data_IF_633279980359
#
_entry.id   IF_633279980359
#
_cell.length_a   1.000
_cell.length_b   1.000
_cell.length_c   1.000
_cell.angle_alpha   90.00
_cell.angle_beta   90.00
_cell.angle_gamma   90.00
#
_symmetry.space_group_name_H-M   'P 1'
#
loop_
_entity.id
_entity.type
_entity.pdbx_description
1 polymer ?
#
# COMPACT_ATOMS: atom_id res chain seq x y z
N UNK A 1 28.75 -40.92 24.20
CA UNK A 1 28.84 -39.77 24.75
C UNK A 1 28.41 -38.80 26.46
N UNK A 2 29.44 -37.67 26.32
CA UNK A 2 28.80 -37.50 28.05
C UNK A 2 27.45 -36.41 28.02
N UNK A 3 26.99 -36.51 29.05
CA UNK A 3 25.96 -36.21 29.54
C UNK A 3 25.52 -34.90 29.74
N UNK A 4 26.75 -34.51 29.77
CA UNK A 4 26.82 -32.31 29.48
C UNK A 4 26.48 -32.60 27.82
N UNK A 5 27.08 -33.39 27.00
CA UNK A 5 27.02 -33.04 25.52
C UNK A 5 25.91 -33.14 24.60
N UNK A 6 24.88 -34.09 25.24
CA UNK A 6 23.30 -34.55 24.99
C UNK A 6 22.97 -33.24 25.64
N UNK A 7 23.05 -32.73 26.47
CA UNK A 7 22.46 -31.67 27.37
C UNK A 7 22.79 -30.49 26.23
N UNK A 8 23.62 -30.30 26.17
CA UNK A 8 23.93 -28.84 25.62
C UNK A 8 23.23 -28.92 24.14
N UNK A 9 23.54 -30.00 23.12
CA UNK A 9 22.99 -30.15 22.50
C UNK A 9 21.17 -29.84 22.33
N UNK A 10 20.96 -30.34 23.15
CA UNK A 10 19.49 -29.99 23.51
C UNK A 10 19.46 -28.63 23.89
N UNK A 11 19.60 -28.14 24.43
CA UNK A 11 19.67 -26.59 25.06
C UNK A 11 19.78 -26.01 23.25
N UNK A 12 21.01 -26.15 22.85
CA UNK A 12 20.95 -25.45 21.65
C UNK A 12 20.06 -25.35 20.64
N UNK A 13 19.39 -26.82 20.27
CA UNK A 13 18.17 -26.92 19.39
C UNK A 13 17.14 -26.15 19.63
N UNK A 14 16.60 -26.65 20.80
CA UNK A 14 15.12 -25.60 22.00
C UNK A 14 15.64 -24.33 21.39
N UNK A 15 16.79 -23.47 21.59
CA UNK A 15 17.00 -21.76 21.58
C UNK A 15 16.75 -21.76 19.75
N UNK A 16 17.42 -22.53 18.83
CA UNK A 16 17.20 -22.09 17.49
C UNK A 16 16.13 -22.51 17.63
N UNK A 17 15.56 -23.84 17.94
CA UNK A 17 13.67 -23.07 17.27
C UNK A 17 13.03 -22.12 18.02
N UNK A 18 12.67 -21.72 19.05
CA UNK A 18 12.48 -20.67 19.84
C UNK A 18 12.89 -19.61 19.17
N UNK A 19 13.72 -19.39 18.60
CA UNK A 19 14.22 -18.08 17.43
C UNK A 19 13.43 -18.51 16.38
N UNK A 20 13.26 -19.34 15.92
CA UNK A 20 12.56 -19.86 14.52
C UNK A 20 11.16 -19.42 14.65
N UNK A 21 10.69 -19.83 15.43
CA UNK A 21 9.17 -19.48 15.89
C UNK A 21 9.18 -18.14 16.37
N UNK A 22 10.03 -17.52 16.98
CA UNK A 22 9.65 -15.77 16.98
C UNK A 22 9.73 -15.06 15.65
N UNK A 23 10.97 -15.27 14.71
CA UNK A 23 10.96 -15.04 13.48
C UNK A 23 9.66 -14.72 12.67
N UNK A 24 8.97 -16.42 12.97
CA UNK A 24 7.90 -16.51 11.67
C UNK A 24 6.52 -15.79 12.54
N UNK A 25 6.20 -15.70 13.85
CA UNK A 25 5.86 -14.81 14.63
C UNK A 25 5.90 -13.29 14.09
N UNK A 26 6.84 -12.63 13.97
CA UNK A 26 7.19 -10.77 13.84
C UNK A 26 7.00 -10.66 12.41
N UNK A 27 7.72 -12.12 11.26
CA UNK A 27 7.26 -12.05 9.80
C UNK A 27 5.55 -11.92 9.81
N UNK A 28 4.77 -13.05 10.06
CA UNK A 28 3.53 -13.05 10.71
C UNK A 28 2.59 -11.48 10.42
N UNK A 29 3.22 -10.74 11.92
CA UNK A 29 2.45 -9.52 12.06
C UNK A 29 3.07 -8.63 10.58
N UNK A 30 3.96 -8.25 10.98
CA UNK A 30 4.80 -7.42 9.70
C UNK A 30 3.74 -7.81 8.28
N UNK A 31 3.56 -9.31 7.84
CA UNK A 31 2.97 -9.19 6.58
C UNK A 31 1.71 -8.27 7.09
N UNK A 32 0.68 -8.66 7.86
CA UNK A 32 -0.50 -8.04 8.08
C UNK A 32 -0.55 -6.48 8.39
N UNK A 33 0.84 -6.30 9.14
CA UNK A 33 0.51 -4.43 8.69
C UNK A 33 0.24 -4.13 7.36
N UNK A 34 1.64 -4.42 6.15
CA UNK A 34 1.77 -4.23 5.44
C UNK A 34 0.69 -4.37 4.22
N UNK A 35 0.09 -5.75 4.38
CA UNK A 35 -1.78 -5.49 3.71
C UNK A 35 -2.67 -4.70 4.05
N UNK A 36 -2.44 -4.52 5.39
CA UNK A 36 -3.23 -3.12 6.23
C UNK A 36 -3.02 -1.91 5.30
N UNK A 37 -1.33 -1.56 5.66
CA UNK A 37 -1.31 -0.59 4.51
C UNK A 37 -1.11 -0.43 3.22
N UNK A 38 -1.09 -1.30 2.33
CA UNK A 38 -1.26 -1.50 1.01
C UNK A 38 -3.01 -1.22 0.60
N UNK A 39 -3.48 -1.88 1.60
CA UNK A 39 -5.49 -2.00 1.46
C UNK A 39 -5.24 -0.43 2.20
N UNK A 40 -4.89 0.69 2.74
CA UNK A 40 -5.10 1.52 2.89
C UNK A 40 -5.02 2.73 2.03
N UNK A 41 -3.76 2.32 1.45
CA UNK A 41 -3.32 3.15 0.19
C UNK A 41 -4.22 2.88 -1.14
N UNK A 42 -4.47 1.93 -1.45
CA UNK A 42 -5.14 1.22 -2.72
C UNK A 42 -6.92 2.38 -2.51
N UNK A 43 -7.14 2.13 -1.35
CA UNK A 43 -8.59 3.15 -1.02
C UNK A 43 -8.66 4.54 -0.91
N UNK A 44 -7.19 5.11 -0.33
CA UNK A 44 -7.02 6.37 -0.38
C UNK A 44 -6.97 7.23 -1.69
N UNK A 45 -6.42 6.21 -2.99
CA UNK A 45 -6.02 6.41 -3.66
C UNK A 45 -7.56 6.78 -4.76
N UNK A 46 -8.34 5.47 -4.61
CA UNK A 46 -9.53 5.23 -5.00
C UNK A 46 -10.14 6.67 -4.50
N UNK A 47 -10.64 6.69 -3.66
CA UNK A 47 -11.11 7.81 -2.71
C UNK A 47 -10.72 9.23 -3.42
N UNK A 48 -9.60 9.56 -3.38
CA UNK A 48 -8.96 10.84 -4.10
C UNK A 48 -9.46 10.86 -5.75
N UNK A 49 -9.45 9.82 -6.44
CA UNK A 49 -9.70 9.71 -7.19
C UNK A 49 -11.19 10.17 -8.00
N UNK A 50 -12.42 9.61 -6.78
CA UNK A 50 -13.51 10.05 -7.42
C UNK A 50 -13.96 10.98 -7.11
N UNK A 51 -13.05 11.91 -5.78
CA UNK A 51 -13.04 13.30 -5.66
C UNK A 51 -13.04 14.21 -6.50
N UNK A 52 -11.58 14.00 -7.40
CA UNK A 52 -11.24 14.48 -8.55
C UNK A 52 -12.30 14.32 -9.78
N UNK A 53 -12.99 13.33 -9.47
CA UNK A 53 -14.04 12.93 -10.87
C UNK A 53 -14.80 13.83 -10.71
N UNK A 54 -15.58 13.84 -9.46
CA UNK A 54 -16.73 14.54 -9.21
C UNK A 54 -16.35 16.39 -9.34
N UNK A 55 -15.43 16.71 -9.13
CA UNK A 55 -15.08 18.01 -9.26
C UNK A 55 -14.91 18.41 -10.89
N UNK A 56 -14.14 17.42 -11.28
CA UNK A 56 -14.08 17.43 -13.22
C UNK A 56 -15.70 17.79 -13.61
N UNK A 57 -16.72 16.65 -13.10
CA UNK A 57 -18.10 16.73 -13.80
C UNK A 57 -18.64 17.94 -13.20
N UNK A 58 -18.17 18.71 -12.39
CA UNK A 58 -19.27 20.04 -11.71
C UNK A 58 -18.51 20.87 -12.65
N UNK A 59 -16.90 21.12 -12.82
CA UNK A 59 -16.37 21.85 -14.00
C UNK A 59 -16.80 21.98 -15.21
N UNK A 60 -17.13 20.75 -15.93
CA UNK A 60 -17.63 20.58 -16.83
C UNK A 60 -19.04 21.03 -16.87
N UNK A 61 -20.00 20.90 -15.88
CA UNK A 61 -21.35 21.02 -15.77
C UNK A 61 -21.69 22.63 -15.61
N UNK A 62 -20.56 23.42 -14.86
CA UNK A 62 -20.86 24.71 -15.08
C UNK A 62 -20.26 25.85 -16.62
N UNK A 63 -19.09 25.19 -17.44
CA UNK A 63 -18.74 25.41 -18.43
C UNK A 63 -19.66 25.22 -19.65
N UNK A 64 -20.31 23.96 -19.31
CA UNK A 64 -21.19 23.69 -20.13
C UNK A 64 -22.66 25.32 -20.11
N UNK A 65 -23.10 25.07 -18.91
CA UNK A 65 -23.80 26.24 -18.94
C UNK A 65 -23.92 27.87 -18.88
N UNK A 66 -22.45 28.64 -18.57
CA UNK A 66 -21.65 29.22 -19.09
C UNK A 66 -21.58 29.53 -20.89
N UNK A 67 -20.90 28.71 -21.38
CA UNK A 67 -21.05 28.90 -22.51
C UNK A 67 -22.23 28.71 -23.70
N UNK A 68 -23.56 28.24 -22.41
CA UNK A 68 -24.61 28.04 -23.11
C UNK A 68 -25.03 29.77 -22.97
N UNK A 69 -25.09 29.88 -21.87
CA UNK A 69 -25.55 31.45 -21.37
C UNK A 69 -25.15 32.30 -22.44
N UNK A 70 -23.68 32.49 -22.31
CA UNK A 70 -22.88 33.61 -23.45
C UNK A 70 -23.09 33.41 -24.48
N UNK A 71 -24.30 32.64 -25.10
CA UNK A 71 -24.44 32.46 -26.13
C UNK A 71 -23.44 32.74 -27.54
N UNK A 72 -22.55 31.94 -27.37
CA UNK A 72 -21.27 31.83 -28.16
C UNK A 72 -21.60 30.94 -29.36
N UNK A 73 -22.68 31.39 -30.46
CA UNK A 73 -22.49 31.20 -31.88
C UNK A 73 -21.40 30.41 -32.08
N UNK A 74 -21.47 29.16 -31.96
CA UNK A 74 -20.09 28.37 -33.08
C UNK A 74 -19.79 29.32 -33.77
N UNK A 75 -18.46 29.88 -34.26
CA UNK A 75 -17.96 30.42 -35.52
C UNK A 75 -18.66 29.87 -36.90
N UNK A 76 -19.62 30.07 -37.74
CA UNK A 76 -20.03 29.45 -39.15
C UNK A 76 -19.18 30.29 -39.85
N UNK A 77 -17.99 29.03 -39.95
CA UNK A 77 -17.00 29.10 -40.59
C UNK A 77 -17.77 29.11 -42.40
N UNK A 78 -18.03 30.32 -42.58
CA UNK A 78 -18.34 30.47 -44.25
C UNK A 78 -16.94 31.25 -44.49
N UNK A 79 -16.31 30.84 -45.24
CA UNK A 79 -14.75 30.93 -46.38
C UNK A 79 -15.09 32.56 -46.61
N UNK A 80 -14.85 33.65 -45.76
CA UNK A 80 -14.23 34.84 -45.69
C UNK A 80 -13.97 35.48 -44.80
N UNK A 81 -14.75 35.62 -43.77
CA UNK A 81 -14.80 36.59 -42.48
C UNK A 81 -15.08 36.16 -41.27
N UNK A 82 -14.06 36.30 -40.38
CA UNK A 82 -14.72 36.16 -38.99
C UNK A 82 -15.17 37.12 -38.51
N UNK A 83 -16.62 37.14 -38.09
CA UNK A 83 -17.35 38.21 -37.75
C UNK A 83 -17.81 37.41 -35.89
N UNK A 84 -17.44 38.40 -34.79
CA UNK A 84 -18.09 37.81 -33.43
C UNK A 84 -19.11 38.38 -33.79
N UNK A 85 -20.28 38.09 -33.13
CA UNK A 85 -21.17 38.68 -32.48
C UNK A 85 -21.74 38.42 -31.36
N UNK A 86 -21.51 39.52 -30.56
CA UNK A 86 -21.50 39.52 -28.96
C UNK A 86 -23.13 40.14 -28.47
N UNK A 87 -24.22 39.72 -28.00
CA UNK A 87 -25.11 40.12 -28.27
C UNK A 87 -25.31 40.98 -26.58
N UNK A 88 -25.47 42.43 -27.35
CA UNK A 88 -25.47 43.69 -26.20
C UNK A 88 -24.83 44.39 -26.85
N UNK A 89 -23.67 44.50 -27.80
CA UNK A 89 -23.33 45.97 -28.51
C UNK A 89 -23.11 45.67 -29.89
N UNK A 90 -23.32 46.23 -30.92
CA UNK A 90 -22.89 46.17 -32.13
C UNK A 90 -21.69 46.95 -32.38
N UNK A 91 -20.19 46.23 -32.08
CA UNK A 91 -19.06 47.25 -32.27
C UNK A 91 -18.66 46.30 -33.30
N UNK A 92 -18.97 46.80 -34.49
CA UNK A 92 -18.06 46.01 -35.86
C UNK A 92 -16.66 47.08 -35.87
N UNK A 93 -15.56 46.09 -35.32
CA UNK A 93 -14.17 45.93 -35.81
C UNK A 93 -13.43 45.44 -36.95
N UNK A 94 -13.78 45.93 -37.68
CA UNK A 94 -12.82 45.19 -38.66
C UNK A 94 -11.36 45.71 -38.79
N UNK A 95 -10.36 44.38 -37.95
CA UNK A 95 -9.04 44.85 -37.70
C UNK A 95 -8.32 43.60 -38.57
N UNK A 96 -8.63 43.77 -39.87
CA UNK A 96 -7.77 42.99 -40.64
C UNK A 96 -8.56 43.21 -42.00
N UNK A 97 -7.86 44.68 -42.56
CA UNK A 97 -7.94 45.09 -43.83
C UNK A 97 -7.38 46.32 -44.22
N UNK A 98 -6.35 46.51 -43.49
CA UNK A 98 -5.59 47.99 -43.99
C UNK A 98 -3.79 47.50 -43.81
N UNK A 99 -3.62 45.80 -44.51
CA UNK A 99 -2.13 45.69 -45.06
C UNK A 99 -1.67 44.75 -46.03
N UNK A 100 -2.76 44.99 -46.93
CA UNK A 100 -2.31 44.32 -48.56
C UNK A 100 -2.05 45.20 -49.53
N UNK A 101 -2.45 46.19 -49.36
CA UNK A 101 -2.18 47.31 -50.24
C UNK A 101 -1.35 48.52 -50.68
N UNK A 102 -0.14 48.17 -50.17
CA UNK A 102 1.26 49.75 -50.33
C UNK A 102 2.51 48.75 -50.34
N UNK A 103 2.74 47.57 -51.34
CA UNK A 103 3.76 46.79 -51.74
C UNK A 103 3.93 46.66 -53.07
N UNK A 104 3.37 47.43 -53.82
CA UNK A 104 3.61 47.80 -55.15
C UNK A 104 4.20 49.19 -55.39
N UNK A 105 5.29 50.04 -55.25
CA UNK A 105 6.07 50.84 -56.24
C UNK A 105 7.00 51.76 -55.21
N UNK A 106 7.86 51.46 -55.56
CA UNK A 106 9.38 52.28 -56.05
C UNK A 106 10.44 51.56 -55.67
N UNK A 107 11.14 51.09 -55.87
CA UNK A 107 12.61 50.65 -56.00
C UNK A 107 12.98 52.20 -57.05
N UNK A 108 13.76 52.91 -56.12
CA UNK A 108 15.06 53.25 -57.15
C UNK A 108 15.44 54.25 -55.57
N UNK A 109 16.68 54.11 -54.95
CA UNK A 109 17.66 55.23 -54.40
C UNK A 109 17.88 55.67 -53.14
N UNK A 110 19.24 54.96 -52.78
CA UNK A 110 20.37 55.34 -51.85
C UNK A 110 20.14 54.27 -50.96
N UNK A 111 21.35 53.56 -50.65
CA UNK A 111 22.11 52.58 -49.87
C UNK A 111 22.94 53.81 -49.11
N UNK A 112 22.65 53.96 -47.67
CA UNK A 112 23.83 54.41 -47.00
C UNK A 112 23.13 54.80 -45.50
N UNK A 113 22.09 55.63 -45.87
CA UNK A 113 21.33 56.20 -44.40
C UNK A 113 20.18 55.74 -44.13
N UNK A 114 19.66 54.63 -44.24
CA UNK A 114 18.37 53.53 -44.43
C UNK A 114 18.84 52.70 -43.47
N UNK A 115 19.80 52.34 -43.08
CA UNK A 115 20.20 50.90 -42.02
C UNK A 115 19.67 51.34 -40.84
N UNK A 116 19.85 52.16 -39.90
CA UNK A 116 19.93 52.62 -38.92
C UNK A 116 18.32 53.04 -38.35
N UNK A 117 17.50 53.84 -39.41
CA UNK A 117 16.35 54.02 -39.18
C UNK A 117 15.44 52.78 -39.39
N UNK A 118 16.41 52.01 -40.68
CA UNK A 118 15.02 50.50 -40.52
C UNK A 118 15.28 49.91 -39.23
N UNK A 119 16.19 49.93 -38.69
CA UNK A 119 16.37 49.14 -37.14
C UNK A 119 16.01 49.73 -36.04
N UNK A 120 15.81 50.73 -36.29
CA UNK A 120 14.82 51.63 -35.17
C UNK A 120 13.43 51.43 -35.02
N UNK A 121 12.94 51.21 -36.54
CA UNK A 121 11.53 50.98 -37.33
C UNK A 121 11.22 49.54 -36.99
N UNK A 122 12.22 48.82 -37.43
CA UNK A 122 11.44 47.17 -36.79
C UNK A 122 12.06 46.58 -35.46
N UNK A 123 12.57 47.08 -34.47
CA UNK A 123 12.47 46.88 -32.86
C UNK A 123 11.35 47.45 -32.50
N UNK A 124 11.11 48.89 -32.78
CA UNK A 124 10.23 49.17 -32.26
C UNK A 124 8.72 48.79 -32.66
N UNK A 125 8.51 48.21 -33.71
CA UNK A 125 7.70 47.04 -34.69
C UNK A 125 7.28 45.83 -33.51
N UNK A 126 8.53 45.34 -33.51
CA UNK A 126 8.99 44.31 -32.22
C UNK A 126 8.57 44.26 -30.71
N UNK A 127 8.81 45.41 -30.32
CA UNK A 127 8.34 45.49 -28.89
C UNK A 127 6.64 46.04 -29.46
N UNK A 128 6.04 46.81 -29.85
CA UNK A 128 4.95 46.72 -30.31
C UNK A 128 4.06 45.53 -30.42
N UNK A 129 4.77 44.51 -30.93
CA UNK A 129 4.03 43.30 -30.99
C UNK A 129 4.17 42.67 -30.03
N UNK A 130 5.04 42.77 -29.59
CA UNK A 130 5.17 41.89 -28.44
C UNK A 130 4.49 42.36 -26.89
N UNK A 131 4.76 43.43 -26.96
CA UNK A 131 3.14 44.49 -25.99
C UNK A 131 2.13 44.09 -26.15
N UNK A 132 1.42 43.93 -27.31
CA UNK A 132 0.23 43.89 -27.65
C UNK A 132 -0.06 41.73 -27.43
N UNK A 133 1.06 41.00 -27.74
CA UNK A 133 0.85 39.90 -27.53
C UNK A 133 1.03 39.27 -25.77
N UNK A 134 1.55 40.18 -25.07
CA UNK A 134 1.62 40.16 -24.05
C UNK A 134 -0.21 40.63 -22.91
N UNK A 135 -0.39 41.77 -24.21
CA UNK A 135 -1.57 42.16 -23.13
C UNK A 135 -2.70 41.11 -23.53
N UNK A 136 -2.74 40.85 -24.83
CA UNK A 136 -3.80 39.66 -25.01
C UNK A 136 -3.55 38.52 -24.39
N UNK A 137 -2.64 37.65 -24.15
CA UNK A 137 -2.10 36.84 -23.08
C UNK A 137 -2.52 37.11 -21.69
N UNK A 138 -2.10 38.13 -20.89
CA UNK A 138 -3.22 38.62 -19.32
C UNK A 138 -4.84 38.80 -19.71
N UNK A 139 -5.11 39.62 -20.69
CA UNK A 139 -6.03 39.55 -20.97
C UNK A 139 -6.91 37.87 -20.91
N UNK A 140 -6.34 37.57 -21.72
CA UNK A 140 -7.17 35.88 -21.70
C UNK A 140 -6.83 35.34 -20.40
N UNK A 141 -5.86 35.38 -19.52
CA UNK A 141 -5.42 34.51 -18.76
C UNK A 141 -6.48 35.16 -17.50
N UNK A 142 -7.20 36.92 -17.36
CA UNK A 142 -7.62 37.60 -16.38
C UNK A 142 -9.21 36.77 -16.36
N UNK A 143 -9.65 36.69 -18.00
CA UNK A 143 -11.08 35.92 -17.89
C UNK A 143 -10.47 34.70 -17.31
N UNK A 144 -9.68 34.25 -17.99
CA UNK A 144 -9.86 32.37 -17.46
C UNK A 144 -10.01 32.81 -15.72
N UNK A 145 -9.02 33.30 -14.95
CA UNK A 145 -9.03 33.51 -13.95
C UNK A 145 -10.48 33.58 -13.22
N UNK A 146 -11.58 34.86 -14.19
CA UNK A 146 -12.82 35.42 -13.42
C UNK A 146 -14.04 33.94 -13.60
N UNK A 147 -13.72 33.23 -15.20
CA UNK A 147 -14.60 32.46 -14.64
C UNK A 147 -14.15 30.82 -13.91
N UNK A 148 -13.03 30.52 -13.75
CA UNK A 148 -12.95 29.81 -12.08
C UNK A 148 -13.20 29.95 -11.10
N UNK A 149 -13.12 31.75 -10.94
CA UNK A 149 -13.40 32.25 -9.63
C UNK A 149 -14.84 31.77 -9.43
N UNK A 150 -15.90 32.43 -10.64
CA UNK A 150 -17.57 32.37 -10.94
C UNK A 150 -17.84 30.61 -10.63
N UNK A 151 -16.98 29.94 -11.54
CA UNK A 151 -17.30 28.31 -11.29
C UNK A 151 -17.40 28.11 -9.63
N UNK A 152 -15.93 28.62 -9.80
CA UNK A 152 -15.90 28.02 -7.69
C UNK A 152 -17.02 29.12 -6.84
N UNK A 153 -17.76 30.25 -7.10
CA UNK A 153 -18.11 30.80 -6.29
C UNK A 153 -19.85 30.08 -6.34
N UNK A 154 -20.02 29.83 -7.79
CA UNK A 154 -21.51 29.33 -7.79
C UNK A 154 -21.71 28.22 -7.84
N UNK A 155 -20.57 27.08 -7.59
CA UNK A 155 -20.68 25.37 -7.54
C UNK A 155 -20.74 25.20 -5.81
N UNK A 156 -20.60 26.24 -5.22
CA UNK A 156 -20.31 26.07 -3.50
C UNK A 156 -22.04 26.43 -3.55
N UNK A 157 -22.81 27.02 -4.05
CA UNK A 157 -24.23 27.42 -3.98
C UNK A 157 -25.17 26.45 -3.84
N UNK A 158 -24.88 25.26 -5.14
CA UNK A 158 -25.35 24.00 -5.15
C UNK A 158 -26.06 23.18 -4.15
N UNK A 159 -27.15 22.50 -3.88
CA UNK A 159 -26.87 21.48 -2.75
C UNK A 159 -26.15 20.23 -3.03
N UNK A 160 -25.71 20.04 -2.33
CA UNK A 160 -24.61 18.60 -2.47
C UNK A 160 -25.27 17.86 -3.00
N UNK A 161 -26.38 17.39 -2.46
CA UNK A 161 -27.32 16.41 -2.98
C UNK A 161 -27.28 15.97 -4.80
N UNK A 162 -27.50 17.22 -5.24
CA UNK A 162 -27.45 17.31 -7.18
C UNK A 162 -26.15 17.55 -7.00
N UNK A 163 -24.67 17.91 -6.75
CA UNK A 163 -23.00 17.73 -6.76
C UNK A 163 -22.77 16.40 -6.97
N UNK A 164 -23.21 15.78 -5.77
CA UNK A 164 -22.65 14.31 -5.63
C UNK A 164 -23.94 13.25 -5.21
N UNK A 165 -24.65 13.15 -6.50
CA UNK A 165 -25.63 12.12 -6.64
C UNK A 165 -25.46 10.96 -5.81
N UNK A 166 -26.22 9.98 -5.31
CA UNK A 166 -25.86 8.80 -4.73
C UNK A 166 -25.39 7.70 -5.21
N UNK A 167 -26.10 7.64 -6.84
CA UNK A 167 -26.17 6.30 -7.55
C UNK A 167 -24.90 6.70 -8.25
N UNK A 168 -24.18 8.42 -8.92
CA UNK A 168 -22.67 8.45 -9.24
C UNK A 168 -22.35 8.11 -8.41
N UNK A 169 -21.85 8.46 -7.23
CA UNK A 169 -21.10 8.23 -5.86
C UNK A 169 -20.71 6.86 -6.21
N UNK A 170 -21.85 5.69 -5.92
CA UNK A 170 -21.54 4.47 -6.03
C UNK A 170 -21.11 4.20 -6.73
N UNK A 171 -21.22 4.37 -8.19
CA UNK A 171 -20.46 4.15 -9.29
C UNK A 171 -19.46 4.28 -9.27
N UNK A 172 -18.83 5.31 -9.13
CA UNK A 172 -17.52 5.82 -9.14
C UNK A 172 -16.39 5.72 -8.50
N UNK A 173 -16.93 5.22 -7.29
CA UNK A 173 -16.47 4.26 -5.67
C UNK A 173 -16.55 2.79 -6.35
N UNK A 174 -17.22 2.15 -7.09
CA UNK A 174 -17.38 1.11 -7.32
C UNK A 174 -16.21 0.97 -9.00
N UNK A 175 -16.43 1.66 -9.54
CA UNK A 175 -15.33 1.90 -11.03
C UNK A 175 -13.73 1.95 -9.99
N UNK A 176 -13.59 3.11 -9.28
CA UNK A 176 -12.42 3.10 -8.99
C UNK A 176 -11.77 2.45 -8.24
N UNK A 177 -12.57 1.76 -7.65
CA UNK A 177 -11.86 0.85 -6.28
C UNK A 177 -11.50 -0.71 -7.09
N UNK A 178 -12.41 -0.84 -8.26
CA UNK A 178 -12.10 -2.13 -8.70
C UNK A 178 -11.02 -1.87 -9.41
N UNK A 179 -10.45 -0.82 -10.13
CA UNK A 179 -9.28 -0.71 -10.93
C UNK A 179 -8.05 -0.39 -10.11
N UNK A 180 -8.36 -0.25 -8.61
CA UNK A 180 -7.17 -0.60 -7.85
C UNK A 180 -6.96 -1.55 -7.06
N UNK A 181 -7.45 -2.57 -7.37
CA UNK A 181 -7.90 -3.82 -7.14
C UNK A 181 -8.86 -4.00 -6.05
N UNK A 182 -9.64 -3.63 -5.60
CA UNK A 182 -10.48 -3.93 -4.48
C UNK A 182 -11.88 -4.06 -4.77
N UNK A 183 -12.07 -5.34 -5.16
CA UNK A 183 -13.47 -5.77 -5.55
C UNK A 183 -14.26 -6.99 -4.20
N UNK A 184 -14.55 -5.56 -3.86
CA UNK A 184 -15.40 -5.96 -2.34
C UNK A 184 -16.72 -5.21 -1.64
N UNK A 185 -16.97 -5.65 -1.39
CA UNK A 185 -18.10 -4.70 -0.32
C UNK A 185 -17.87 -3.74 0.03
N UNK A 186 -18.96 -2.74 -0.11
CA UNK A 186 -18.45 -1.26 0.64
C UNK A 186 -19.38 -0.57 0.93
N UNK A 187 -19.70 0.34 2.25
CA UNK A 187 -20.46 1.39 2.70
C UNK A 187 -20.32 2.32 2.62
N UNK A 188 -21.14 3.58 1.79
CA UNK A 188 -20.94 4.64 2.33
C UNK A 188 -21.67 5.75 2.75
N UNK A 189 -21.80 6.46 3.07
CA UNK A 189 -22.06 8.17 3.77
C UNK A 189 -21.02 9.33 3.13
N UNK A 190 -22.36 10.26 2.92
CA UNK A 190 -22.02 11.70 2.34
C UNK A 190 -22.40 12.27 4.04
N UNK A 191 -21.70 13.14 4.59
CA UNK A 191 -21.53 14.11 5.95
C UNK A 191 -20.89 15.27 5.37
N UNK A 192 -21.83 16.28 5.50
CA UNK A 192 -21.47 17.53 5.30
C UNK A 192 -21.45 18.19 7.28
N UNK A 193 -20.14 19.03 7.16
CA UNK A 193 -19.86 20.04 8.84
C UNK A 193 -20.46 20.24 8.86
N UNK A 194 -21.26 20.91 8.37
CA UNK A 194 -22.28 21.77 8.70
C UNK A 194 -24.14 21.25 9.29
N UNK A 195 -24.40 20.29 8.02
CA UNK A 195 -25.46 19.68 8.15
C UNK A 195 -25.94 18.44 8.91
N UNK A 196 -24.34 17.61 8.93
CA UNK A 196 -24.67 16.45 9.59
C UNK A 196 -24.54 15.17 8.40
N UNK A 197 -25.30 14.64 8.28
CA UNK A 197 -25.07 13.22 7.41
C UNK A 197 -26.50 13.46 6.64
N UNK A 198 -25.88 13.80 5.32
CA UNK A 198 -26.60 14.12 3.93
C UNK A 198 -27.32 12.68 3.43
N UNK A 199 -27.01 11.68 3.31
CA UNK A 199 -27.42 10.38 2.82
C UNK A 199 -25.94 9.70 3.16
N UNK A 200 -26.94 7.97 3.00
CA UNK A 200 -26.33 6.97 3.27
C UNK A 200 -26.79 5.49 2.67
N UNK A 201 -25.53 4.79 2.44
CA UNK A 201 -26.26 2.98 1.81
C UNK A 201 -26.39 2.18 3.19
N UNK A 202 -27.52 1.52 2.66
CA UNK A 202 -28.73 0.72 3.25
C UNK A 202 -27.80 0.01 4.82
N UNK A 203 -26.42 0.02 4.48
CA UNK A 203 -25.21 -1.03 5.33
C UNK A 203 -24.78 0.06 6.58
N UNK A 204 -24.51 1.13 5.75
CA UNK A 204 -23.60 1.80 6.69
C UNK A 204 -24.27 2.34 7.94
N UNK A 205 -23.39 1.93 8.87
CA UNK A 205 -23.58 2.06 10.22
C UNK A 205 -22.56 3.58 10.89
N UNK A 206 -23.63 4.32 11.39
CA UNK A 206 -23.45 5.57 11.72
C UNK A 206 -22.69 5.55 13.03
N UNK A 207 -22.78 4.31 13.75
CA UNK A 207 -22.02 4.56 15.05
C UNK A 207 -21.04 4.27 15.40
N UNK A 208 -20.33 3.25 14.63
CA UNK A 208 -19.27 2.58 14.37
C UNK A 208 -18.15 3.32 13.13
N UNK A 209 -18.23 4.62 12.89
CA UNK A 209 -17.38 5.39 12.28
C UNK A 209 -15.92 5.80 12.43
N UNK A 210 -16.49 5.68 13.71
CA UNK A 210 -14.17 5.35 14.28
C UNK A 210 -13.82 4.23 14.37
N UNK A 211 -14.27 3.43 13.52
CA UNK A 211 -13.64 1.98 13.34
C UNK A 211 -12.29 2.32 12.62
N UNK A 212 -11.45 1.13 12.82
CA UNK A 212 -10.21 1.31 12.15
C UNK A 212 -10.65 0.70 10.60
N UNK A 213 -11.69 0.86 9.80
CA UNK A 213 -12.22 -0.03 8.63
C UNK A 213 -12.90 1.03 7.97
N UNK A 214 -13.32 2.36 8.13
CA UNK A 214 -14.05 3.43 7.83
C UNK A 214 -12.90 4.49 6.79
N UNK A 215 -12.90 4.91 6.44
CA UNK A 215 -11.75 6.14 5.39
C UNK A 215 -12.78 7.20 4.94
N UNK A 216 -12.10 8.30 5.41
CA UNK A 216 -12.91 9.69 5.01
C UNK A 216 -11.45 10.45 3.74
N UNK A 217 -13.04 11.10 2.68
CA UNK A 217 -12.22 11.64 1.93
C UNK A 217 -12.99 13.45 1.70
N UNK A 218 -12.24 14.24 1.79
CA UNK A 218 -13.29 15.26 1.20
C UNK A 218 -13.55 15.55 -0.27
N UNK A 219 -14.77 15.76 -0.25
CA UNK A 219 -14.99 15.42 -2.19
C UNK A 219 -14.71 16.75 -3.08
N UNK A 220 -15.05 17.94 -2.13
CA UNK A 220 -14.97 19.00 -2.83
C UNK A 220 -13.72 20.02 -1.84
N UNK A 221 -12.73 20.25 -1.94
CA UNK A 221 -11.87 20.67 -0.97
C UNK A 221 -11.59 22.06 -1.48
N UNK A 222 -12.21 22.67 -2.50
CA UNK A 222 -12.31 24.30 -2.55
C UNK A 222 -13.71 24.73 -2.41
N UNK A 223 -14.33 24.18 -1.70
CA UNK A 223 -15.51 24.60 -0.94
C UNK A 223 -15.33 25.70 0.61
N UNK A 224 -16.25 26.47 0.56
CA UNK A 224 -15.89 27.35 1.74
C UNK A 224 -16.04 26.16 2.82
N UNK A 225 -14.70 26.72 4.20
CA UNK A 225 -14.85 25.50 5.04
C UNK A 225 -16.41 25.58 5.93
N UNK A 226 -17.49 26.04 5.94
CA UNK A 226 -18.63 25.87 6.42
C UNK A 226 -19.22 24.44 5.60
N UNK A 227 -18.90 24.93 4.09
CA UNK A 227 -20.16 23.73 3.21
C UNK A 227 -18.85 22.24 3.24
N UNK A 228 -18.09 21.82 3.62
CA UNK A 228 -17.38 21.16 3.77
C UNK A 228 -17.71 19.50 3.48
N UNK A 229 -17.57 19.03 2.59
CA UNK A 229 -18.23 17.81 2.19
C UNK A 229 -17.46 16.20 2.67
N UNK A 230 -17.63 15.46 3.39
CA UNK A 230 -17.19 14.35 3.75
C UNK A 230 -17.41 13.05 3.09
N UNK A 231 -16.67 12.53 1.93
CA UNK A 231 -17.18 11.19 2.23
C UNK A 231 -16.58 10.00 2.79
N UNK A 232 -17.66 9.42 3.56
CA UNK A 232 -17.02 7.96 4.48
C UNK A 232 -17.31 7.19 4.04
N UNK A 233 -16.54 5.77 3.54
CA UNK A 233 -16.65 4.65 3.33
C UNK A 233 -15.81 3.48 4.18
N UNK A 234 -17.19 2.86 4.13
CA UNK A 234 -16.21 1.76 5.38
C UNK A 234 -17.24 0.37 4.60
N UNK A 235 -15.91 -0.33 4.91
CA UNK A 235 -15.45 -1.95 4.21
C UNK A 235 -15.29 -3.50 5.69
N UNK A 236 -16.72 -3.28 5.69
CA UNK A 236 -17.43 -4.67 6.68
C UNK A 236 -16.59 -6.07 6.97
N UNK A 237 -16.25 -6.24 5.39
CA UNK A 237 -15.05 -7.69 5.10
C UNK A 237 -13.65 -7.34 5.30
N UNK A 238 -13.42 -6.26 4.99
CA UNK A 238 -11.47 -5.77 5.63
C UNK A 238 -10.87 -7.11 6.32
N UNK A 239 -11.20 -7.73 7.23
CA UNK A 239 -10.65 -8.09 8.23
C UNK A 239 -10.78 -9.92 7.28
N UNK A 240 -11.02 -10.14 6.51
CA UNK A 240 -11.47 -11.12 6.09
C UNK A 240 -10.26 -11.92 4.38
N UNK A 241 -10.37 -10.30 4.17
CA UNK A 241 -9.60 -10.20 2.94
C UNK A 241 -8.13 -10.16 2.99
N UNK A 242 -7.56 -9.37 4.29
CA UNK A 242 -6.57 -9.35 4.97
C UNK A 242 -6.18 -10.57 5.52
N UNK A 243 -6.83 -11.84 6.05
CA UNK A 243 -7.22 -12.98 6.46
C UNK A 243 -6.45 -13.85 5.57
N UNK A 244 -7.45 -13.57 4.31
CA UNK A 244 -7.59 -14.58 3.20
C UNK A 244 -5.92 -14.18 2.42
N UNK A 245 -5.79 -13.32 2.46
CA UNK A 245 -4.10 -12.99 1.92
C UNK A 245 -3.09 -13.59 2.87
N UNK A 246 -3.19 -13.98 3.78
CA UNK A 246 -2.18 -14.93 4.61
C UNK A 246 -2.35 -16.22 4.74
N UNK A 247 -3.51 -16.61 4.06
CA UNK A 247 -3.50 -18.01 4.09
C UNK A 247 -2.49 -19.17 3.34
N UNK A 248 -1.72 -18.28 2.76
CA UNK A 248 -0.36 -18.86 2.01
C UNK A 248 0.62 -19.14 2.96
N UNK A 249 0.77 -18.74 4.19
CA UNK A 249 1.42 -19.03 5.35
C UNK A 249 0.94 -20.19 6.10
N UNK A 250 -0.27 -20.51 6.41
CA UNK A 250 -0.45 -21.46 7.28
C UNK A 250 0.39 -23.14 7.04
N UNK A 251 1.07 -23.34 5.70
CA UNK A 251 1.57 -24.38 5.62
C UNK A 251 3.40 -24.61 6.55
N UNK A 252 3.69 -22.98 6.03
CA UNK A 252 4.70 -22.75 6.91
C UNK A 252 4.09 -22.92 8.80
N UNK A 253 3.49 -22.72 9.29
CA UNK A 253 3.25 -23.44 10.41
C UNK A 253 2.58 -24.61 10.98
N UNK A 254 2.00 -25.21 10.10
CA UNK A 254 1.96 -27.26 9.73
C UNK A 254 3.83 -27.63 9.63
N UNK A 255 3.96 -27.09 9.30
CA UNK A 255 5.52 -27.43 8.99
C UNK A 255 6.49 -27.11 9.69
N UNK A 256 6.36 -26.17 10.55
CA UNK A 256 6.89 -25.96 11.71
C UNK A 256 6.48 -26.76 12.96
N UNK A 257 5.48 -27.10 13.29
CA UNK A 257 4.55 -27.76 14.09
C UNK A 257 5.20 -29.73 13.86
N UNK A 258 5.09 -29.96 12.54
CA UNK A 258 5.55 -31.44 12.60
C UNK A 258 7.18 -31.34 12.88
N UNK A 259 8.04 -30.21 12.35
CA UNK A 259 9.52 -30.19 13.08
C UNK A 259 9.12 -30.34 14.94
N UNK A 260 8.57 -29.61 15.20
CA UNK A 260 8.80 -29.43 16.78
C UNK A 260 8.44 -31.00 17.19
N UNK A 261 7.06 -31.38 16.57
CA UNK A 261 6.95 -33.09 17.47
C UNK A 261 7.75 -34.19 17.02
N UNK A 262 8.80 -33.61 15.55
CA UNK A 262 9.52 -35.18 15.40
C UNK A 262 11.31 -34.39 16.59
N UNK A 263 11.34 -33.08 16.84
CA UNK A 263 12.34 -32.76 17.74
C UNK A 263 11.91 -33.41 18.92
N UNK A 264 11.12 -33.26 19.73
CA UNK A 264 10.58 -33.79 21.03
C UNK A 264 10.80 -35.38 21.38
N UNK A 265 10.16 -35.63 20.13
CA UNK A 265 10.27 -37.35 19.89
C UNK A 265 12.04 -38.02 19.70
N UNK A 266 12.71 -36.98 18.86
CA UNK A 266 14.44 -37.32 19.07
C UNK A 266 14.61 -37.18 20.22
N UNK A 267 14.63 -36.02 21.15
CA UNK A 267 15.20 -36.05 21.95
C UNK A 267 14.91 -36.73 23.08
N UNK A 268 13.77 -37.17 23.57
CA UNK A 268 12.70 -38.45 24.30
C UNK A 268 13.99 -39.73 23.86
N UNK A 269 13.83 -40.31 22.69
CA UNK A 269 14.61 -41.36 22.23
C UNK A 269 16.09 -41.56 22.61
N UNK A 270 16.28 -40.09 22.60
CA UNK A 270 17.73 -40.42 22.79
C UNK A 270 18.45 -40.26 24.42
N UNK A 271 17.39 -39.55 25.04
CA UNK A 271 17.24 -40.11 26.55
C UNK A 271 17.29 -40.83 27.00
N UNK A 272 16.47 -42.05 26.34
CA UNK A 272 16.15 -43.67 26.67
C UNK A 272 17.20 -44.17 26.66
N UNK A 273 17.74 -43.96 25.10
CA UNK A 273 18.67 -45.32 25.08
C UNK A 273 19.51 -45.07 25.61
N UNK A 274 20.24 -43.70 26.19
CA UNK A 274 21.61 -43.27 26.96
C UNK A 274 20.48 -43.70 28.31
N UNK A 275 20.13 -44.03 28.79
CA UNK A 275 19.33 -44.44 30.23
C UNK A 275 19.41 -46.17 29.69
N UNK A 276 19.17 -46.54 29.00
CA UNK A 276 19.35 -47.90 29.47
C UNK A 276 20.86 -48.50 28.84
N UNK A 277 21.81 -47.64 28.15
CA UNK A 277 23.23 -47.52 27.86
C UNK A 277 23.97 -47.49 29.18
N UNK A 278 23.29 -46.88 30.21
CA UNK A 278 24.11 -46.67 31.70
C UNK A 278 23.54 -47.80 32.41
N UNK A 279 22.37 -48.36 31.93
CA UNK A 279 21.98 -49.22 33.34
C UNK A 279 22.68 -50.50 32.80
N UNK A 280 23.08 -50.65 31.25
CA UNK A 280 23.69 -51.79 30.74
C UNK A 280 25.26 -51.87 31.49
N UNK A 281 26.21 -50.90 31.65
CA UNK A 281 26.93 -50.46 31.62
C UNK A 281 26.88 -50.88 33.34
N UNK A 282 26.90 -50.39 33.77
CA UNK A 282 26.17 -50.47 35.60
C UNK A 282 26.17 -51.96 36.04
N UNK A 283 25.08 -53.11 34.99
CA UNK A 283 25.01 -54.30 34.94
C UNK A 283 26.46 -54.94 34.80
N UNK A 284 26.92 -54.59 33.73
CA UNK A 284 28.19 -55.43 33.18
C UNK A 284 29.06 -55.01 34.07
N UNK A 285 29.42 -53.70 34.98
CA UNK A 285 30.46 -53.65 36.00
C UNK A 285 30.04 -54.66 37.30
N UNK A 286 28.77 -54.39 37.70
CA UNK A 286 28.48 -55.21 38.90
C UNK A 286 28.73 -56.91 38.58
N UNK A 287 28.53 -57.10 37.49
CA UNK A 287 28.29 -58.86 37.14
C UNK A 287 30.06 -59.11 37.30
N UNK A 288 30.82 -58.05 36.40
CA UNK A 288 32.28 -58.10 36.72
C UNK A 288 32.80 -58.47 37.85
N UNK A 289 32.11 -57.24 38.77
CA UNK A 289 32.81 -57.41 40.06
C UNK A 289 32.57 -58.89 40.79
N UNK A 290 30.99 -59.34 40.66
CA UNK A 290 30.53 -60.29 41.56
C UNK A 290 31.00 -61.55 40.77
N UNK A 291 31.78 -61.60 39.52
CA UNK A 291 31.92 -62.95 39.03
C UNK A 291 33.50 -63.16 39.20
N UNK A 292 33.99 -61.85 39.48
CA UNK A 292 35.74 -61.96 39.92
C UNK A 292 35.75 -62.32 41.01
N UNK A 293 35.34 -62.14 42.13
CA UNK A 293 35.16 -62.82 43.74
C UNK A 293 35.28 -64.14 43.82
N UNK A 294 34.55 -65.24 43.11
CA UNK A 294 34.09 -66.63 42.76
C UNK A 294 35.11 -67.20 42.11
N UNK A 295 36.17 -66.74 40.67
CA UNK A 295 37.01 -67.11 39.89
C UNK A 295 37.58 -66.86 40.64
N UNK A 296 38.13 -65.50 41.54
CA UNK A 296 39.50 -65.70 42.35
C UNK A 296 39.51 -66.81 43.28
N UNK A 297 38.12 -66.90 43.93
CA UNK A 297 38.12 -68.27 44.99
C UNK A 297 38.67 -69.49 44.58
N UNK A 298 38.06 -69.90 42.68
CA UNK A 298 38.65 -71.21 42.59
C UNK A 298 39.92 -71.06 42.27
N UNK A 299 40.56 -69.79 41.49
CA UNK A 299 41.74 -69.96 41.39
C UNK A 299 42.60 -70.53 42.10
N UNK A 300 42.39 -69.60 43.36
CA UNK A 300 43.12 -69.91 44.58
C UNK A 300 43.17 -71.35 45.46
N UNK A 301 42.03 -72.13 44.79
CA UNK A 301 41.74 -73.49 45.56
C UNK A 301 42.21 -74.22 44.01
N UNK A 302 42.26 -73.85 43.14
CA UNK A 302 42.79 -74.45 41.79
C UNK A 302 44.72 -74.28 42.39
N UNK A 303 44.77 -73.43 42.79
CA UNK A 303 46.43 -73.24 43.16
C UNK A 303 47.06 -73.91 44.21
N UNK A 304 46.10 -73.91 45.38
CA UNK A 304 46.39 -74.85 46.43
C UNK A 304 46.58 -76.17 46.19
N UNK A 305 45.59 -76.97 45.28
CA UNK A 305 45.57 -78.40 44.71
C UNK A 305 46.79 -78.67 44.11
N UNK A 306 47.18 -77.37 43.03
CA UNK A 306 48.88 -77.49 42.60
C UNK A 306 49.72 -77.53 43.42
N UNK A 307 49.71 -77.08 44.59
CA UNK A 307 50.44 -76.96 45.15
C UNK A 307 51.34 -78.36 46.08
N UNK A 308 52.61 -78.62 45.84
CA UNK A 308 53.06 -80.02 46.23
C UNK A 308 53.21 -79.88 47.32
N UNK A 309 53.34 -78.95 48.05
CA UNK A 309 53.02 -79.13 50.04
C UNK A 309 51.97 -79.26 50.59
N UNK A 310 50.50 -78.90 50.21
CA UNK A 310 49.14 -79.72 50.34
C UNK A 310 48.86 -81.27 50.32
N UNK A 311 49.69 -81.12 48.97
CA UNK A 311 49.30 -82.88 47.95
C UNK A 311 49.83 -83.56 48.92
N UNK A 312 51.21 -83.20 49.72
CA UNK A 312 51.57 -84.40 50.74
C UNK A 312 51.12 -84.73 52.05
N UNK A 313 49.84 -83.14 52.57
CA UNK A 313 49.17 -83.68 53.85
C UNK A 313 47.84 -83.95 53.48
N UNK A 314 47.44 -85.20 53.93
CA UNK A 314 45.63 -85.61 54.05
C UNK A 314 45.10 -84.90 54.56
N UNK A 315 45.07 -83.99 55.51
CA UNK A 315 44.10 -83.44 56.32
C UNK A 315 43.97 -81.87 55.77
N UNK A 316 44.79 -81.38 54.63
CA UNK A 316 44.47 -80.20 54.34
C UNK A 316 43.75 -80.24 52.82
N UNK A 317 44.17 -81.33 52.38
CA UNK A 317 43.11 -81.62 51.18
C UNK A 317 41.43 -81.42 51.78
N UNK A 318 40.72 -81.91 52.38
CA UNK A 318 39.73 -81.46 52.84
C UNK A 318 39.30 -80.32 53.72
N UNK A 319 39.88 -79.37 53.24
CA UNK A 319 39.22 -77.79 53.43
C UNK A 319 39.55 -77.19 51.96
N UNK A 320 39.84 -77.41 51.25
CA UNK A 320 40.26 -76.99 49.49
C UNK A 320 39.38 -77.52 48.70
#
# INVERSE_FOLDING_TARGET
MKKSIIWLLTVVMACAFLGFIYVQITYMENMIDMRNEQFSESVMRSLNSVSSQLEQDETKYFLEEDIADLGVLYPKVTNSDFTYTIKGKETSKSILNNNSNEFSSSANITKESEKEQANESFQDRYQSVQETLKGQYLYQRGLLNEVILNILNQSSNRPIEERADSARVHEYLHQNLQSNGLDIPFEFALVNRSAGLVYKSVGFDTENTNSRNSYTQVLFPNDPIGKITYLKVSFPTKKNIIFSSIKFMIPSFVLSFILLVIFIVTITIAFREKRLTEMKNDFINNMTHEFKTPISTISLAAQMLNDDSIRKSPELFKHV
#
